data_IF_113333177269
#
_entry.id   IF_113333177269
#
_cell.length_a   1.000
_cell.length_b   1.000
_cell.length_c   1.000
_cell.angle_alpha   90.00
_cell.angle_beta   90.00
_cell.angle_gamma   90.00
#
_symmetry.space_group_name_H-M   'P 1'
#
loop_
_entity.id
_entity.type
_entity.pdbx_description
1 polymer ?
#
# COMPACT_ATOMS: atom_id res chain seq x y z
N UNK A 1 -0.48 -5.71 21.58
CA UNK A 1 -1.03 -6.52 20.53
C UNK A 1 -2.59 -6.56 20.72
N UNK A 2 -3.41 -6.86 19.74
CA UNK A 2 -4.88 -6.62 19.50
C UNK A 2 -4.89 -8.58 19.08
N UNK A 3 -5.99 -9.03 19.71
CA UNK A 3 -7.19 -10.02 19.27
C UNK A 3 -8.16 -9.82 18.76
N UNK A 4 -8.51 -9.88 17.48
CA UNK A 4 -9.50 -9.13 16.90
C UNK A 4 -10.45 -10.58 16.59
N UNK A 5 -11.25 -10.96 16.85
CA UNK A 5 -12.49 -11.79 16.66
C UNK A 5 -13.89 -10.73 15.61
N UNK A 6 -13.46 -11.86 14.61
CA UNK A 6 -14.38 -11.34 13.20
C UNK A 6 -15.78 -11.55 13.49
N UNK A 7 -16.56 -11.60 14.71
CA UNK A 7 -17.61 -12.06 14.89
C UNK A 7 -18.12 -10.86 15.98
N UNK A 8 -18.85 -10.48 16.19
CA UNK A 8 -19.89 -10.04 17.26
C UNK A 8 -19.77 -10.98 18.51
N UNK A 9 -19.45 -10.11 19.97
CA UNK A 9 -19.40 -11.09 21.04
C UNK A 9 -20.12 -12.10 21.76
N UNK A 10 -21.37 -11.45 21.23
CA UNK A 10 -22.48 -12.38 21.94
C UNK A 10 -22.55 -13.95 20.89
N UNK A 11 -21.81 -13.59 19.41
CA UNK A 11 -21.86 -14.94 18.77
C UNK A 11 -20.54 -15.38 18.48
N UNK A 12 -19.44 -15.00 19.65
CA UNK A 12 -18.29 -15.39 19.20
C UNK A 12 -17.53 -16.80 19.51
N UNK A 13 -19.05 -17.72 20.32
CA UNK A 13 -18.81 -19.38 20.30
C UNK A 13 -17.90 -19.49 21.37
N UNK A 14 -16.84 -20.46 21.38
CA UNK A 14 -15.65 -20.72 22.04
C UNK A 14 -14.25 -19.89 21.89
N UNK A 15 -14.46 -19.24 20.64
CA UNK A 15 -13.11 -18.18 20.85
C UNK A 15 -12.85 -17.41 21.94
N UNK A 16 -14.33 -16.86 22.67
CA UNK A 16 -14.29 -16.11 23.64
C UNK A 16 -13.23 -16.68 24.81
N UNK A 17 -13.23 -17.71 25.10
CA UNK A 17 -12.57 -18.92 26.21
C UNK A 17 -11.34 -18.87 25.65
N UNK A 18 -11.20 -19.19 24.06
CA UNK A 18 -9.53 -19.08 23.88
C UNK A 18 -8.86 -17.42 24.09
N UNK A 19 -9.49 -16.86 23.79
CA UNK A 19 -8.84 -15.21 23.79
C UNK A 19 -8.62 -14.68 25.12
N UNK A 20 -9.09 -14.79 26.32
CA UNK A 20 -9.64 -14.72 27.47
C UNK A 20 -8.39 -15.78 27.91
N UNK A 21 -8.00 -17.33 27.37
CA UNK A 21 -6.82 -17.91 27.88
C UNK A 21 -5.26 -17.02 27.43
N UNK A 22 -5.54 -16.85 26.13
CA UNK A 22 -4.15 -15.87 25.50
C UNK A 22 -3.73 -14.85 26.17
N UNK A 23 -4.57 -14.66 26.65
CA UNK A 23 -4.74 -13.16 27.42
C UNK A 23 -4.21 -13.22 28.77
N UNK A 24 -4.53 -14.15 29.17
CA UNK A 24 -4.24 -15.05 31.11
C UNK A 24 -2.52 -15.12 30.80
N UNK A 25 -2.10 -16.03 29.60
CA UNK A 25 -1.18 -16.66 29.61
C UNK A 25 -0.34 -15.80 29.45
N UNK A 26 -0.32 -14.93 28.54
CA UNK A 26 0.32 -13.79 28.17
C UNK A 26 1.11 -12.71 29.09
N UNK A 27 0.09 -12.80 30.05
CA UNK A 27 0.31 -11.94 30.94
C UNK A 27 1.01 -12.17 32.31
N UNK A 28 1.10 -13.40 32.22
CA UNK A 28 2.07 -14.17 32.97
C UNK A 28 3.72 -13.90 33.05
N UNK A 29 3.72 -13.18 31.62
CA UNK A 29 5.39 -14.23 30.85
C UNK A 29 5.64 -12.06 30.26
N UNK A 30 4.72 -11.63 29.58
CA UNK A 30 5.11 -10.21 29.18
C UNK A 30 4.02 -9.06 29.71
N UNK A 31 4.40 -7.97 30.12
CA UNK A 31 4.30 -6.81 30.65
C UNK A 31 3.40 -5.77 29.43
N UNK A 32 3.28 -7.14 28.00
CA UNK A 32 2.94 -6.19 27.06
C UNK A 32 1.15 -6.27 26.99
N UNK A 33 0.45 -4.99 26.78
CA UNK A 33 -1.30 -4.83 27.14
C UNK A 33 -1.69 -6.13 25.97
N UNK A 34 -2.68 -6.79 25.97
CA UNK A 34 -3.63 -7.60 25.20
C UNK A 34 -4.90 -6.91 25.10
N UNK A 35 -5.40 -6.44 24.26
CA UNK A 35 -6.62 -5.94 24.15
C UNK A 35 -7.45 -7.47 22.73
N UNK A 36 -8.35 -7.58 23.29
CA UNK A 36 -9.70 -8.47 22.50
C UNK A 36 -10.61 -7.75 22.30
N UNK A 37 -10.47 -7.70 21.10
CA UNK A 37 -12.00 -6.79 19.95
C UNK A 37 -12.65 -7.77 19.46
N UNK A 38 -14.15 -7.68 19.59
CA UNK A 38 -15.25 -8.49 18.83
C UNK A 38 -15.55 -7.26 17.78
N UNK A 39 -16.03 -8.20 16.58
CA UNK A 39 -16.98 -7.32 15.72
C UNK A 39 -18.34 -5.75 15.91
N UNK A 40 -18.37 -5.08 15.62
CA UNK A 40 -18.61 -3.62 15.92
C UNK A 40 -18.93 -3.18 17.49
N UNK A 41 -17.91 -4.39 18.67
CA UNK A 41 -17.83 -3.33 19.64
C UNK A 41 -17.39 -2.25 19.81
N UNK A 42 -17.89 -1.47 20.19
CA UNK A 42 -17.31 0.07 20.68
C UNK A 42 -15.53 -0.13 21.59
N UNK A 43 -14.69 0.39 20.57
CA UNK A 43 -13.22 -0.09 20.94
C UNK A 43 -12.58 1.48 21.09
N UNK A 44 -12.16 2.03 22.18
CA UNK A 44 -11.45 3.45 22.61
C UNK A 44 -10.14 3.40 22.04
N UNK A 45 -10.10 3.68 20.52
CA UNK A 45 -8.47 3.45 19.95
C UNK A 45 -7.97 4.18 20.56
N UNK A 46 -8.39 5.75 20.88
CA UNK A 46 -7.17 6.94 21.40
C UNK A 46 -6.41 6.34 22.82
N UNK A 47 -7.07 5.46 23.27
CA UNK A 47 -6.38 4.66 24.20
C UNK A 47 -5.32 3.63 23.88
N UNK A 48 -5.26 3.66 22.91
CA UNK A 48 -4.32 2.32 22.29
C UNK A 48 -3.46 3.25 21.23
N UNK A 49 -3.21 3.88 20.99
CA UNK A 49 -2.57 5.05 19.79
C UNK A 49 -1.16 4.58 20.15
N UNK A 50 -0.66 4.28 20.92
CA UNK A 50 0.80 3.89 21.57
C UNK A 50 1.27 2.67 21.16
N UNK A 51 0.46 1.40 20.67
CA UNK A 51 0.18 0.14 20.91
C UNK A 51 -0.05 -0.44 19.95
N UNK A 52 -0.40 -0.09 18.57
CA UNK A 52 -1.12 -0.89 17.79
C UNK A 52 -0.38 -1.87 16.75
N UNK A 53 0.75 -2.09 16.97
CA UNK A 53 1.60 -2.55 16.17
C UNK A 53 1.01 -3.33 15.49
N UNK A 54 0.45 -4.60 16.18
CA UNK A 54 -0.07 -5.84 15.34
C UNK A 54 -1.35 -6.51 15.92
N UNK A 55 -2.07 -6.75 14.66
CA UNK A 55 -3.41 -7.00 14.88
C UNK A 55 -3.66 -9.09 14.24
N UNK A 56 -4.10 -10.19 15.61
CA UNK A 56 -4.15 -11.54 15.10
C UNK A 56 -5.95 -11.36 15.29
N UNK A 57 -6.31 -11.85 13.84
CA UNK A 57 -7.44 -12.09 13.04
C UNK A 57 -7.87 -13.57 14.04
N UNK A 58 -8.57 -13.72 15.11
CA UNK A 58 -8.53 -14.77 15.51
C UNK A 58 -9.88 -15.92 15.09
N UNK A 59 -9.93 -16.81 14.61
CA UNK A 59 -11.23 -17.74 14.11
C UNK A 59 -10.83 -19.02 14.46
N UNK A 60 -11.79 -19.75 13.95
CA UNK A 60 -11.41 -21.13 13.68
C UNK A 60 -11.35 -21.24 12.43
N UNK A 61 -10.33 -22.42 11.75
CA UNK A 61 -10.25 -22.42 10.18
C UNK A 61 -10.49 -24.37 10.50
N UNK A 62 -10.59 -24.41 9.03
CA UNK A 62 -10.96 -25.71 8.12
C UNK A 62 -10.00 -26.34 7.38
N UNK A 63 -10.25 -27.66 7.00
CA UNK A 63 -9.40 -28.19 6.47
C UNK A 63 -9.70 -27.72 4.97
N UNK A 64 -8.66 -28.03 3.95
CA UNK A 64 -8.80 -28.01 2.60
C UNK A 64 -9.84 -28.43 1.91
N UNK A 65 -10.81 -29.14 2.31
CA UNK A 65 -12.32 -29.24 1.81
C UNK A 65 -13.20 -28.60 1.40
N UNK A 66 -12.89 -27.11 2.56
CA UNK A 66 -14.01 -26.18 2.76
C UNK A 66 -13.29 -25.17 1.68
N UNK A 67 -14.35 -24.11 1.55
CA UNK A 67 -13.92 -22.74 0.56
C UNK A 67 -13.29 -21.80 1.99
N UNK A 68 -12.62 -21.04 0.90
CA UNK A 68 -12.19 -19.61 1.77
C UNK A 68 -12.68 -19.39 3.02
N UNK A 69 -13.25 -19.58 4.21
CA UNK A 69 -14.33 -18.96 5.19
C UNK A 69 -13.62 -20.05 6.61
N UNK A 70 -14.35 -19.05 8.08
CA UNK A 70 -13.87 -19.40 8.93
C UNK A 70 -15.01 -19.64 10.01
N UNK A 71 -15.04 -19.93 11.17
CA UNK A 71 -15.83 -20.38 11.67
C UNK A 71 -15.62 -19.60 13.12
N UNK A 72 -16.96 -19.41 14.45
CA UNK A 72 -16.73 -19.39 15.52
C UNK A 72 -16.89 -20.49 16.37
N UNK A 73 -16.85 -21.49 15.98
CA UNK A 73 -16.58 -22.59 16.44
C UNK A 73 -16.16 -23.46 16.29
N UNK A 74 -15.43 -24.35 17.13
CA UNK A 74 -15.06 -25.97 16.94
C UNK A 74 -15.45 -27.17 16.48
N UNK A 75 -17.02 -26.94 17.30
CA UNK A 75 -18.24 -27.98 17.25
C UNK A 75 -18.59 -27.22 15.69
N UNK A 76 -18.33 -28.40 14.85
CA UNK A 76 -19.20 -28.58 13.52
C UNK A 76 -20.90 -28.16 13.79
N UNK A 77 -21.32 -28.52 14.69
CA UNK A 77 -22.64 -28.34 14.79
C UNK A 77 -23.54 -27.11 15.27
N UNK A 78 -22.70 -26.40 15.85
CA UNK A 78 -22.97 -24.87 16.26
C UNK A 78 -22.24 -23.74 15.58
N UNK A 79 -21.05 -24.32 14.57
CA UNK A 79 -20.15 -23.23 14.26
C UNK A 79 -21.05 -22.20 13.18
N UNK A 80 -21.09 -21.07 13.33
CA UNK A 80 -21.34 -19.69 12.08
C UNK A 80 -20.10 -19.82 11.76
N UNK A 81 -20.60 -19.63 10.00
CA UNK A 81 -19.21 -19.53 9.30
C UNK A 81 -19.37 -18.03 8.34
N UNK A 82 -18.20 -17.64 8.42
CA UNK A 82 -17.77 -15.81 7.24
C UNK A 82 -16.87 -16.84 6.47
N UNK A 83 -17.10 -15.82 5.16
CA UNK A 83 -16.32 -16.08 4.26
C UNK A 83 -15.12 -14.90 4.63
N UNK A 84 -13.62 -14.89 4.18
CA UNK A 84 -12.73 -14.25 4.13
C UNK A 84 -13.03 -12.65 3.83
N UNK A 85 -13.84 -12.55 2.99
CA UNK A 85 -14.55 -11.27 2.40
C UNK A 85 -15.08 -10.63 3.02
N UNK A 86 -16.10 -11.32 4.03
CA UNK A 86 -16.78 -10.69 4.88
C UNK A 86 -16.02 -10.29 6.13
N UNK A 87 -15.03 -11.33 6.32
CA UNK A 87 -14.08 -10.74 7.67
C UNK A 87 -13.27 -9.76 7.14
N UNK A 88 -12.70 -9.30 6.37
CA UNK A 88 -11.99 -8.19 5.75
C UNK A 88 -12.89 -7.01 5.50
N UNK A 89 -14.30 -6.67 5.28
CA UNK A 89 -15.07 -6.14 5.37
C UNK A 89 -15.55 -5.40 6.60
N UNK A 90 -15.29 -6.71 7.95
CA UNK A 90 -15.64 -6.21 9.46
C UNK A 90 -14.28 -5.53 9.88
N UNK A 91 -13.20 -6.02 9.27
CA UNK A 91 -11.95 -6.01 9.74
C UNK A 91 -11.74 -4.05 9.11
N UNK A 92 -11.84 -4.10 8.24
CA UNK A 92 -12.00 -2.36 7.23
C UNK A 92 -13.09 -1.73 8.05
N UNK A 93 -13.93 -2.27 8.56
CA UNK A 93 -15.27 -1.38 9.37
C UNK A 93 -14.71 -1.01 10.50
N UNK A 94 -14.33 -2.20 11.11
CA UNK A 94 -13.71 -1.82 12.76
C UNK A 94 -12.44 -1.07 13.44
N UNK A 95 -11.66 -1.14 12.02
CA UNK A 95 -10.14 -0.53 12.25
C UNK A 95 -10.03 0.45 11.27
N UNK A 96 -10.87 0.54 10.51
CA UNK A 96 -10.17 1.55 9.13
C UNK A 96 -9.99 3.29 9.98
N UNK A 97 -10.57 3.81 11.00
CA UNK A 97 -9.92 4.97 11.52
C UNK A 97 -8.33 4.63 12.14
N UNK A 98 -7.84 3.81 12.47
CA UNK A 98 -6.46 3.49 12.28
C UNK A 98 -5.32 2.22 11.87
N UNK A 99 -6.30 2.04 10.59
CA UNK A 99 -5.56 0.51 9.88
C UNK A 99 -4.23 1.46 9.25
N UNK A 100 -3.68 3.29 9.18
CA UNK A 100 -2.37 3.27 9.25
C UNK A 100 -1.24 3.19 10.58
N UNK A 101 -2.06 2.85 11.85
CA UNK A 101 -1.12 2.16 12.15
C UNK A 101 -0.84 1.27 12.62
N UNK A 102 -1.79 0.37 12.25
CA UNK A 102 -1.18 -1.39 12.19
C UNK A 102 -0.19 -1.59 11.44
N UNK A 103 1.08 -2.25 11.47
CA UNK A 103 2.21 -2.92 10.64
C UNK A 103 2.05 -4.40 10.45
N UNK A 104 1.25 -4.97 11.11
CA UNK A 104 1.38 -6.38 10.69
C UNK A 104 -0.09 -7.00 10.80
N UNK A 105 -0.97 -7.55 10.20
CA UNK A 105 -2.36 -8.67 10.61
C UNK A 105 -1.93 -9.81 10.41
N UNK A 106 -2.34 -10.71 11.55
CA UNK A 106 -1.76 -12.21 11.65
C UNK A 106 -3.20 -12.73 11.42
N UNK A 107 -3.61 -13.60 10.35
CA UNK A 107 -4.68 -14.76 9.96
C UNK A 107 -4.36 -15.83 10.78
N UNK A 108 -4.69 -15.61 12.27
CA UNK A 108 -4.48 -16.57 13.01
C UNK A 108 -5.79 -17.73 13.12
N UNK A 109 -6.07 -18.57 12.51
CA UNK A 109 -6.36 -19.72 12.08
C UNK A 109 -5.90 -21.16 11.57
N UNK A 110 -6.59 -22.29 12.09
CA UNK A 110 -6.13 -23.38 11.32
C UNK A 110 -6.49 -23.66 10.35
N UNK A 111 -5.53 -24.42 9.04
CA UNK A 111 -5.55 -24.83 7.79
C UNK A 111 -3.89 -25.39 7.32
N UNK A 112 -4.45 -25.70 6.10
CA UNK A 112 -3.30 -26.16 5.77
C UNK A 112 -2.49 -24.78 5.05
N UNK A 113 -0.81 -24.64 5.10
CA UNK A 113 -0.26 -24.05 4.03
C UNK A 113 -0.79 -23.14 2.92
N UNK A 114 -1.52 -23.96 1.99
CA UNK A 114 -1.92 -23.37 0.62
C UNK A 114 -2.91 -22.55 0.83
N UNK A 115 -4.20 -23.10 1.56
CA UNK A 115 -5.25 -22.95 1.81
C UNK A 115 -5.37 -21.35 2.74
N UNK A 116 -4.33 -21.32 4.14
CA UNK A 116 -4.39 -20.02 4.58
C UNK A 116 -3.45 -18.85 4.16
N UNK A 117 -2.75 -19.37 2.73
CA UNK A 117 -2.34 -18.33 1.59
C UNK A 117 -2.93 -17.90 0.73
N UNK A 118 -3.38 -18.64 0.46
CA UNK A 118 -4.99 -17.79 -0.40
C UNK A 118 -5.91 -17.53 0.39
N UNK A 119 -6.17 -17.76 1.46
CA UNK A 119 -6.79 -16.82 2.38
C UNK A 119 -6.40 -15.14 2.51
N UNK A 120 -4.95 -15.40 3.10
CA UNK A 120 -4.37 -13.91 3.24
C UNK A 120 -3.57 -13.26 1.67
N UNK A 121 -3.57 -13.28 0.46
CA UNK A 121 -3.95 -13.43 -0.54
C UNK A 121 -5.43 -12.46 -1.09
N UNK A 122 -6.95 -13.47 -0.72
CA UNK A 122 -7.92 -12.65 -0.71
C UNK A 122 -7.96 -11.56 -0.07
N UNK A 123 -7.87 -11.63 1.54
CA UNK A 123 -8.27 -10.59 2.25
C UNK A 123 -7.14 -9.29 1.97
N UNK A 124 -5.72 -9.33 1.54
CA UNK A 124 -5.17 -8.35 1.14
C UNK A 124 -6.00 -7.71 -0.19
N UNK A 125 -6.46 -8.75 -1.01
CA UNK A 125 -6.84 -8.13 -2.56
C UNK A 125 -8.18 -6.85 -1.82
N UNK A 126 -9.03 -7.45 -1.05
CA UNK A 126 -10.14 -6.27 0.01
C UNK A 126 -9.67 -5.34 1.03
N UNK A 127 -8.34 -5.76 1.49
CA UNK A 127 -8.14 -4.91 2.84
C UNK A 127 -7.71 -3.17 1.80
N UNK A 128 -8.41 -2.46 2.77
CA UNK A 128 -8.38 -1.03 2.24
C UNK A 128 -7.15 -0.31 2.23
N UNK A 129 -5.76 -0.85 3.05
CA UNK A 129 -4.31 -0.25 2.98
C UNK A 129 -3.82 -1.92 2.38
N UNK A 130 -3.59 -1.42 1.08
CA UNK A 130 -2.51 -2.65 0.71
C UNK A 130 -1.29 -3.13 1.30
N UNK A 131 -0.48 -1.93 1.95
CA UNK A 131 1.64 -1.88 2.08
C UNK A 131 1.24 -2.48 3.72
N UNK A 132 0.20 -3.25 4.40
CA UNK A 132 0.44 -3.84 5.41
C UNK A 132 1.07 -5.59 5.09
N UNK A 133 2.29 -5.93 6.43
CA UNK A 133 2.28 -7.12 6.13
C UNK A 133 1.15 -8.27 6.68
N UNK A 134 0.64 -9.10 5.82
CA UNK A 134 0.09 -10.09 6.34
C UNK A 134 0.87 -11.37 6.42
N UNK A 135 0.47 -12.28 7.55
CA UNK A 135 0.86 -13.40 8.33
C UNK A 135 -0.28 -14.37 7.94
N UNK A 136 0.63 -15.34 7.47
CA UNK A 136 -0.53 -16.64 7.87
C UNK A 136 -0.13 -17.38 7.91
N UNK A 137 -0.64 -18.61 9.02
CA UNK A 137 0.00 -19.88 9.70
C UNK A 137 -0.16 -21.37 8.96
N UNK A 138 0.11 -22.80 8.78
CA UNK A 138 -0.39 -23.71 8.73
C UNK A 138 -0.33 -24.72 9.97
N UNK A 139 -1.36 -25.69 9.88
CA UNK A 139 -1.42 -26.69 10.99
C UNK A 139 -2.73 -26.11 11.62
N UNK A 140 -2.62 -27.34 12.63
CA UNK A 140 -3.58 -26.79 14.01
C UNK A 140 -3.20 -26.16 14.83
N UNK A 141 -3.55 -24.94 15.00
CA UNK A 141 -2.71 -23.66 15.65
C UNK A 141 -3.36 -23.75 17.11
N UNK A 142 -2.54 -23.36 18.27
CA UNK A 142 -3.21 -23.31 19.64
C UNK A 142 -3.10 -22.28 20.24
N UNK A 143 -3.88 -21.58 20.83
CA UNK A 143 -3.50 -20.48 22.40
C UNK A 143 -2.06 -20.89 22.70
N UNK A 144 -1.14 -20.13 23.54
CA UNK A 144 0.04 -20.11 24.08
C UNK A 144 -0.24 -20.81 25.73
N UNK A 145 0.64 -21.71 25.11
CA UNK A 145 0.87 -22.92 26.55
C UNK A 145 1.29 -21.85 28.11
N UNK A 146 1.68 -22.34 28.83
CA UNK A 146 1.88 -21.68 29.91
C UNK A 146 3.18 -21.10 29.67
N UNK A 147 4.34 -21.58 29.01
CA UNK A 147 5.29 -20.71 28.63
C UNK A 147 5.27 -19.68 27.58
N UNK A 148 4.00 -19.17 27.26
CA UNK A 148 3.89 -18.38 26.25
C UNK A 148 4.15 -18.54 24.67
N UNK A 149 3.93 -20.21 24.44
CA UNK A 149 4.81 -21.01 23.37
C UNK A 149 3.39 -20.91 22.16
N UNK A 150 3.22 -20.43 21.27
CA UNK A 150 2.12 -20.81 20.39
C UNK A 150 2.40 -21.85 19.61
N UNK A 151 1.45 -23.52 19.21
CA UNK A 151 1.98 -24.08 18.97
C UNK A 151 1.69 -24.68 17.43
N UNK A 152 2.07 -24.90 16.64
CA UNK A 152 1.39 -25.69 15.66
C UNK A 152 1.67 -27.19 15.72
N UNK A 153 0.39 -27.68 15.13
CA UNK A 153 0.20 -29.11 14.93
C UNK A 153 0.24 -29.58 13.50
N UNK A 154 1.04 -30.80 12.67
CA UNK A 154 0.60 -31.13 11.28
C UNK A 154 0.40 -33.34 12.07
N UNK A 155 0.23 -33.55 11.04
CA UNK A 155 0.21 -34.96 11.16
C UNK A 155 1.24 -35.75 11.88
N UNK A 156 2.49 -35.53 11.70
CA UNK A 156 3.45 -35.79 11.79
C UNK A 156 4.34 -35.12 13.02
N UNK A 157 3.94 -33.71 13.32
CA UNK A 157 5.55 -32.79 13.70
C UNK A 157 4.33 -31.43 15.04
N UNK A 158 4.97 -31.49 16.36
CA UNK A 158 4.64 -30.25 16.82
C UNK A 158 6.11 -29.47 16.67
N UNK A 159 5.35 -28.14 16.37
CA UNK A 159 6.72 -27.11 16.09
C UNK A 159 6.13 -25.11 16.57
N UNK A 160 6.79 -24.84 17.16
CA UNK A 160 6.36 -22.96 17.21
C UNK A 160 5.37 -23.12 16.37
N UNK A 161 4.52 -22.08 16.40
CA UNK A 161 3.91 -21.63 15.00
C UNK A 161 4.42 -20.18 14.02
N UNK A 162 5.38 -19.75 14.40
CA UNK A 162 6.41 -18.89 13.78
C UNK A 162 7.47 -19.68 12.95
N UNK A 163 7.29 -20.82 13.12
CA UNK A 163 7.78 -22.14 11.88
C UNK A 163 7.10 -22.67 10.95
N UNK A 164 5.89 -21.95 11.20
CA UNK A 164 5.18 -22.55 9.85
C UNK A 164 4.20 -21.27 9.35
N UNK A 165 4.70 -19.88 9.53
CA UNK A 165 4.25 -18.83 9.38
C UNK A 165 4.91 -18.49 7.92
N UNK A 166 4.03 -18.00 7.37
CA UNK A 166 4.20 -17.36 6.02
C UNK A 166 3.76 -15.64 5.91
N UNK A 167 4.63 -15.28 4.89
CA UNK A 167 4.47 -13.57 4.70
C UNK A 167 4.07 -13.32 3.55
N UNK A 168 3.18 -13.02 3.36
CA UNK A 168 2.31 -12.33 2.05
C UNK A 168 3.16 -10.79 2.53
N UNK A 169 4.30 -10.18 1.79
CA UNK A 169 5.21 -9.08 1.82
C UNK A 169 4.98 -8.40 0.78
N UNK A 170 4.30 -6.67 1.46
CA UNK A 170 4.36 -5.55 0.47
C UNK A 170 4.60 -6.40 -0.60
N UNK A 171 4.05 -6.08 -1.69
CA UNK A 171 4.17 -5.38 -3.03
C UNK A 171 4.82 -4.06 -2.93
N UNK A 172 6.09 -4.49 -3.53
CA UNK A 172 6.52 -3.02 -4.15
C UNK A 172 5.73 -2.63 -5.07
N UNK A 173 4.22 -2.14 -4.81
CA UNK A 173 4.06 -1.49 -6.01
C UNK A 173 5.80 -0.66 -6.58
N UNK A 174 5.90 -1.03 -7.76
CA UNK A 174 6.54 0.05 -8.39
C UNK A 174 6.44 1.00 -8.65
N UNK A 175 5.69 1.41 -7.65
CA UNK A 175 5.83 3.09 -7.13
C UNK A 175 7.00 3.66 -7.62
N UNK A 176 7.07 4.33 -8.44
CA UNK A 176 8.19 5.05 -9.19
C UNK A 176 8.53 6.14 -8.00
N UNK A 177 9.89 6.49 -7.50
CA UNK A 177 10.51 7.25 -6.12
C UNK A 177 9.37 8.80 -6.13
N UNK A 178 8.46 9.01 -7.21
CA UNK A 178 7.76 10.55 -6.92
C UNK A 178 6.63 9.64 -6.30
N UNK A 179 6.04 8.65 -5.64
CA UNK A 179 4.78 8.31 -5.16
C UNK A 179 5.25 8.12 -3.39
N UNK A 180 6.40 7.87 -3.07
CA UNK A 180 6.91 8.00 -1.45
C UNK A 180 6.95 9.55 -1.17
N UNK A 181 6.39 10.93 -2.04
CA UNK A 181 6.76 11.75 -1.86
C UNK A 181 5.57 12.70 -0.85
N UNK A 182 5.84 13.01 0.30
CA UNK A 182 4.62 13.83 1.34
C UNK A 182 4.32 14.90 0.27
N UNK A 183 3.26 15.43 0.32
CA UNK A 183 2.81 16.37 -1.11
C UNK A 183 3.73 17.34 -0.81
N UNK A 184 3.66 17.89 0.68
CA UNK A 184 5.04 19.05 0.86
C UNK A 184 6.52 18.87 0.20
N UNK A 185 7.12 17.82 0.03
CA UNK A 185 8.32 17.25 -0.73
C UNK A 185 7.90 17.23 -2.21
N UNK A 186 7.29 16.53 -2.43
CA UNK A 186 6.63 16.50 -4.68
C UNK A 186 6.45 17.92 -4.83
N UNK A 187 5.88 18.89 -3.80
CA UNK A 187 5.62 20.73 -4.39
C UNK A 187 6.55 21.13 -4.27
N UNK A 188 7.76 21.19 -3.60
CA UNK A 188 8.80 21.50 -3.03
C UNK A 188 9.74 20.79 -4.80
N UNK A 189 10.09 19.42 -4.86
CA UNK A 189 10.54 19.04 -6.19
C UNK A 189 10.64 19.45 -7.23
N UNK A 190 8.94 19.59 -7.99
CA UNK A 190 8.43 20.07 -8.52
C UNK A 190 8.95 21.56 -8.64
N UNK A 191 8.90 22.38 -7.61
CA UNK A 191 9.18 24.24 -7.89
C UNK A 191 11.09 24.28 -7.96
N UNK A 192 11.48 22.97 -7.59
CA UNK A 192 13.00 23.12 -7.75
C UNK A 192 13.34 22.56 -9.30
N UNK A 193 12.46 21.63 -9.56
CA UNK A 193 12.97 21.40 -10.96
C UNK A 193 12.03 22.43 -12.32
N UNK A 194 11.55 23.11 -12.08
CA UNK A 194 10.49 24.18 -12.58
C UNK A 194 12.00 25.44 -12.55
N UNK A 195 12.63 25.61 -11.30
CA UNK A 195 13.45 26.90 -11.13
C UNK A 195 14.70 26.29 -11.64
N UNK A 196 15.53 25.17 -11.91
CA UNK A 196 16.20 24.44 -12.79
C UNK A 196 16.06 24.60 -14.34
N UNK A 197 15.00 23.94 -13.97
CA UNK A 197 14.81 24.64 -16.00
C UNK A 197 14.86 26.36 -16.46
N UNK A 198 14.06 26.50 -15.72
CA UNK A 198 14.27 28.47 -15.93
C UNK A 198 15.73 29.00 -15.92
N UNK A 199 16.36 28.38 -15.17
CA UNK A 199 17.95 28.76 -15.11
C UNK A 199 18.81 28.20 -16.63
N UNK A 200 18.05 27.26 -17.25
CA UNK A 200 18.94 26.50 -18.23
C UNK A 200 18.21 27.80 -19.37
N UNK A 201 16.86 28.11 -19.48
CA UNK A 201 16.59 28.78 -20.18
C UNK A 201 17.24 29.94 -20.28
N UNK A 202 17.36 30.77 -19.12
CA UNK A 202 17.87 31.97 -18.92
C UNK A 202 19.09 31.94 -19.60
N UNK A 203 20.51 30.71 -18.94
CA UNK A 203 21.54 30.67 -19.53
C UNK A 203 21.69 30.65 -21.65
N UNK A 204 20.62 30.00 -21.60
CA UNK A 204 20.47 30.15 -22.98
C UNK A 204 20.60 31.34 -24.15
N UNK A 205 19.29 32.00 -23.46
CA UNK A 205 18.79 33.16 -23.75
C UNK A 205 20.13 34.50 -23.88
N UNK A 206 20.51 33.88 -22.88
CA UNK A 206 21.83 35.01 -22.71
C UNK A 206 23.17 35.07 -23.34
N UNK A 207 23.64 34.02 -23.68
CA UNK A 207 24.65 32.99 -24.38
C UNK A 207 23.90 33.87 -25.54
N UNK A 208 22.63 33.28 -26.60
CA UNK A 208 22.26 33.81 -27.21
C UNK A 208 22.50 35.79 -27.42
N UNK A 209 21.99 35.85 -27.01
CA UNK A 209 22.28 37.58 -26.99
C UNK A 209 22.84 37.86 -26.85
N UNK A 210 23.94 37.65 -26.36
CA UNK A 210 26.10 37.70 -26.15
C UNK A 210 26.15 37.60 -27.55
N UNK A 211 25.76 36.42 -28.25
CA UNK A 211 26.29 35.73 -29.54
C UNK A 211 25.73 36.83 -30.43
N UNK A 212 24.70 37.40 -30.72
CA UNK A 212 24.04 38.42 -30.96
C UNK A 212 24.29 39.40 -31.48
N UNK A 213 24.65 39.78 -30.13
CA UNK A 213 25.73 41.53 -29.71
C UNK A 213 27.21 41.24 -30.31
N UNK A 214 27.62 40.14 -30.22
CA UNK A 214 28.92 40.24 -30.82
C UNK A 214 29.12 40.27 -32.50
N UNK A 215 27.76 39.18 -33.18
CA UNK A 215 27.79 39.21 -34.86
C UNK A 215 27.61 40.88 -35.15
N UNK A 216 26.23 41.61 -33.98
CA UNK A 216 26.02 43.05 -34.53
C UNK A 216 27.64 44.50 -34.39
N UNK A 217 28.77 43.57 -33.45
CA UNK A 217 29.42 44.48 -32.82
C UNK A 217 30.80 44.28 -34.04
N UNK A 218 30.61 43.27 -34.55
CA UNK A 218 31.74 42.77 -35.98
C UNK A 218 31.15 42.62 -37.33
N UNK A 219 29.64 43.50 -36.93
CA UNK A 219 29.33 43.76 -38.68
C UNK A 219 30.48 44.77 -38.89
N UNK A 220 30.72 44.75 -40.01
CA UNK A 220 31.90 46.22 -40.48
C UNK A 220 30.41 47.17 -40.81
N UNK A 221 30.51 48.47 -40.63
CA UNK A 221 30.06 49.60 -41.24
C UNK A 221 30.17 49.21 -42.33
N UNK A 222 29.39 49.05 -43.37
CA UNK A 222 29.59 48.98 -44.67
C UNK A 222 28.99 50.61 -45.33
N UNK A 223 30.01 51.09 -45.89
CA UNK A 223 29.34 52.66 -46.01
C UNK A 223 28.33 52.96 -46.89
N UNK A 224 27.34 53.59 -46.10
CA UNK A 224 26.33 53.95 -47.19
C UNK A 224 26.52 53.93 -48.07
N UNK A 225 26.05 52.88 -48.94
CA UNK A 225 26.17 53.40 -50.51
C UNK A 225 24.79 54.29 -50.47
N UNK A 226 25.49 55.24 -51.34
CA UNK A 226 24.68 56.41 -51.80
C UNK A 226 23.62 55.96 -53.17
N UNK A 227 22.46 56.40 -53.33
CA UNK A 227 21.70 55.40 -54.22
C UNK A 227 22.18 56.12 -55.40
N UNK A 228 22.22 54.95 -56.14
CA UNK A 228 22.25 55.18 -57.65
C UNK A 228 21.47 55.55 -58.62
N UNK A 229 21.66 56.83 -59.60
CA UNK A 229 20.98 57.92 -60.47
C UNK A 229 20.00 56.46 -60.97
N UNK A 230 18.91 57.18 -60.82
CA UNK A 230 17.51 56.40 -61.64
C UNK A 230 17.81 56.18 -63.10
N UNK A 231 17.82 55.06 -63.39
CA UNK A 231 17.50 54.48 -65.05
C UNK A 231 16.70 54.51 -65.43
N UNK A 232 15.90 55.06 -66.53
CA UNK A 232 15.08 55.24 -66.83
C UNK A 232 14.28 53.60 -67.28
N UNK A 233 13.12 53.21 -67.33
CA UNK A 233 12.02 52.52 -68.01
C UNK A 233 12.61 51.84 -69.46
N UNK A 234 12.77 51.16 -69.67
CA UNK A 234 12.26 50.69 -71.15
C UNK A 234 10.66 49.74 -71.08
N UNK A 235 10.45 50.38 -71.67
CA UNK A 235 8.57 50.10 -72.03
C UNK A 235 8.20 48.48 -72.30
N UNK A 236 6.81 48.43 -72.32
CA UNK A 236 5.74 47.38 -72.27
C UNK A 236 6.19 46.84 -73.72
N UNK A 237 5.50 45.10 -73.55
CA UNK A 237 5.11 44.38 -74.56
C UNK A 237 5.93 43.06 -74.32
N UNK A 238 5.65 41.67 -74.32
CA UNK A 238 4.38 41.11 -74.72
C UNK A 238 4.40 40.07 -74.38
N UNK A 239 2.55 39.58 -74.73
CA UNK A 239 2.16 38.54 -73.62
C UNK A 239 2.16 36.93 -74.18
N UNK A 240 1.95 35.92 -73.37
CA UNK A 240 1.25 34.94 -73.87
C UNK A 240 1.52 33.77 -72.77
N UNK A 241 1.05 33.47 -71.96
CA UNK A 241 -0.47 32.50 -72.30
C UNK A 241 -0.10 30.74 -71.95
N UNK A 242 -0.47 30.01 -71.28
CA UNK A 242 -0.87 28.58 -71.19
C UNK A 242 -0.36 27.53 -69.96
N UNK A 243 -1.05 26.16 -69.41
CA UNK A 243 -2.21 26.33 -68.79
C UNK A 243 -2.05 25.14 -67.60
N UNK A 244 -3.35 25.27 -67.05
CA UNK A 244 -3.34 23.65 -66.20
C UNK A 244 -3.60 22.82 -66.56
N UNK A 245 -3.35 21.55 -66.26
CA UNK A 245 -4.17 20.93 -64.86
C UNK A 245 -2.82 20.87 -64.00
#
# INVERSE_FOLDING_TARGET
MILYVPFPHSQAGDLVVGMESWKNEQSKISNESIHIIYHGDDFDFDATKALLSEVYICAHGFSDSLPLIVGNNRDLMKTECIGIRTVTERFNQDFGEVLYQIFAIHLYCCGSKNKNRLMAEEFRMDLLRKDIFIHSYAGSITTPDSNGVLWSFSDTQKVPVQETQSVLVKQAVLETPEHRMNFKTAVMLHSYEQSKEKRRHRFFAEEKAGRQAEIHRRRPDLPEETPAPAAAPPSSDEASATSIP
#
